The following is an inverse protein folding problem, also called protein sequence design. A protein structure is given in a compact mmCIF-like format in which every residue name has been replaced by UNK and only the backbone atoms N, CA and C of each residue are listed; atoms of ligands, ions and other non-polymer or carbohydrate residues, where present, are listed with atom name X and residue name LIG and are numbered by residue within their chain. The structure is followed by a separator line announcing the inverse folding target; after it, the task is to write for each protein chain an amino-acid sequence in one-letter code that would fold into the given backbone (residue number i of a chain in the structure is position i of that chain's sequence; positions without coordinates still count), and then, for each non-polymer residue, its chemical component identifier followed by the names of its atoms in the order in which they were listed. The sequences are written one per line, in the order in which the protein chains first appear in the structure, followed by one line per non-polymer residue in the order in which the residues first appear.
data_IF_404598269633
#
_entry.id   IF_404598269633
#
_cell.length_a   1.000
_cell.length_b   1.000
_cell.length_c   1.000
_cell.angle_alpha   90.00
_cell.angle_beta   90.00
_cell.angle_gamma   90.00
#
_symmetry.space_group_name_H-M   'P 1'
#
loop_
_entity.id
_entity.type
_entity.pdbx_description
1 polymer ?
#
# COMPACT_ATOMS: atom_id res chain seq x y z
N UNK A 1 4.93 -55.88 -2.86
CA UNK A 1 5.37 -54.94 -2.35
C UNK A 1 7.71 -54.84 -2.62
N UNK A 2 8.25 -53.92 -3.20
CA UNK A 2 9.34 -53.79 -3.62
C UNK A 2 10.10 -53.41 -2.55
N UNK A 3 11.14 -54.22 -1.58
CA UNK A 3 11.95 -53.77 -0.95
C UNK A 3 12.98 -52.88 -1.45
N UNK A 4 13.57 -51.96 -1.47
CA UNK A 4 14.35 -51.08 -1.83
C UNK A 4 15.18 -51.57 -0.44
N UNK A 5 16.12 -51.79 -0.22
CA UNK A 5 17.58 -51.69 0.06
C UNK A 5 18.48 -50.73 0.45
N UNK A 6 18.70 -49.76 1.24
CA UNK A 6 19.28 -48.75 0.95
C UNK A 6 20.73 -48.92 2.52
N UNK A 7 21.76 -48.38 1.88
CA UNK A 7 22.63 -48.88 2.94
C UNK A 7 23.09 -47.70 3.56
N UNK A 8 23.85 -47.76 4.54
CA UNK A 8 23.64 -46.66 5.56
C UNK A 8 24.60 -45.27 4.48
N UNK A 9 25.38 -45.42 3.80
CA UNK A 9 26.32 -44.61 2.88
C UNK A 9 25.16 -44.15 2.18
N UNK A 10 24.13 -44.68 1.33
CA UNK A 10 23.61 -44.20 0.14
C UNK A 10 22.57 -43.40 1.02
N UNK A 11 21.80 -43.62 2.44
CA UNK A 11 20.89 -42.80 2.87
C UNK A 11 21.59 -41.46 3.80
N UNK A 12 22.84 -41.38 4.00
CA UNK A 12 23.57 -40.58 4.37
C UNK A 12 23.39 -39.57 3.05
N UNK A 13 24.45 -40.39 1.80
CA UNK A 13 24.30 -39.15 0.59
C UNK A 13 23.34 -38.76 0.40
N UNK A 14 21.87 -39.14 0.12
CA UNK A 14 20.59 -39.09 0.24
C UNK A 14 20.44 -37.57 0.89
N UNK A 15 20.63 -38.20 2.29
CA UNK A 15 20.33 -36.68 3.43
C UNK A 15 21.06 -35.53 3.05
N UNK A 16 22.06 -35.60 2.86
CA UNK A 16 23.59 -34.72 2.64
C UNK A 16 22.96 -33.74 0.95
N UNK A 17 22.56 -34.74 0.06
CA UNK A 17 22.05 -34.26 -1.27
C UNK A 17 20.74 -33.04 -1.21
N UNK A 18 19.53 -33.84 0.21
CA UNK A 18 18.35 -32.75 0.49
C UNK A 18 18.98 -31.63 1.31
N UNK A 19 19.60 -31.99 2.08
CA UNK A 19 20.08 -30.45 2.60
C UNK A 19 20.89 -29.24 2.12
N UNK A 20 21.81 -30.25 1.09
CA UNK A 20 22.15 -29.28 -0.47
C UNK A 20 21.20 -28.50 -0.93
N UNK A 21 19.77 -29.01 -1.35
CA UNK A 21 18.75 -28.42 -2.17
C UNK A 21 17.77 -27.94 -1.42
N UNK A 22 17.87 -27.81 0.12
CA UNK A 22 17.08 -27.08 0.57
C UNK A 22 17.69 -25.65 1.42
N UNK A 23 18.84 -25.92 1.66
CA UNK A 23 19.83 -24.73 1.55
C UNK A 23 19.48 -23.35 0.55
N UNK A 24 18.33 -22.91 0.86
CA UNK A 24 17.81 -21.64 0.03
C UNK A 24 18.89 -20.63 0.72
N UNK A 25 19.88 -20.50 -0.09
CA UNK A 25 21.12 -19.22 -0.30
C UNK A 25 20.32 -18.18 0.14
N UNK A 26 19.91 -17.31 1.21
CA UNK A 26 19.71 -15.99 1.34
C UNK A 26 20.83 -14.99 1.21
N UNK A 27 20.95 -15.01 -0.37
CA UNK A 27 21.77 -13.42 -0.73
C UNK A 27 21.67 -12.85 -0.39
N UNK A 28 22.39 -11.89 1.10
CA UNK A 28 21.94 -10.56 1.66
C UNK A 28 22.33 -9.44 0.82
N UNK A 29 21.60 -8.78 0.08
CA UNK A 29 21.28 -8.03 -0.89
C UNK A 29 20.28 -7.99 -2.00
N UNK A 30 19.79 -8.90 -2.05
CA UNK A 30 19.07 -9.00 -3.27
C UNK A 30 16.98 -8.74 -2.65
N UNK A 31 16.58 -7.73 -3.32
CA UNK A 31 15.01 -7.21 -2.86
C UNK A 31 14.04 -8.01 -4.40
N UNK A 32 13.01 -7.83 -3.68
CA UNK A 32 11.92 -7.80 -5.20
C UNK A 32 11.05 -6.31 -5.24
N UNK A 33 11.10 -5.32 -5.73
CA UNK A 33 10.78 -3.97 -5.92
C UNK A 33 9.56 -3.76 -6.73
N UNK A 34 8.47 -3.42 -6.52
CA UNK A 34 7.43 -2.58 -6.72
C UNK A 34 7.06 -1.75 -6.74
N UNK A 35 6.77 -1.09 -7.90
CA UNK A 35 6.59 0.37 -8.11
C UNK A 35 5.75 1.12 -8.60
N UNK A 36 4.53 1.80 -8.43
CA UNK A 36 3.78 1.76 -9.13
C UNK A 36 2.71 3.30 -9.05
N UNK A 37 1.86 4.08 -9.99
CA UNK A 37 1.66 5.35 -9.72
C UNK A 37 -0.31 4.98 -10.13
N UNK A 38 -0.66 5.61 -9.29
CA UNK A 38 -2.44 5.78 -9.47
C UNK A 38 -3.00 7.23 -8.98
N UNK A 39 -3.72 7.73 -9.50
CA UNK A 39 -4.75 8.86 -9.80
C UNK A 39 -5.48 8.82 -8.22
N UNK A 40 -5.63 9.88 -7.68
CA UNK A 40 -6.64 9.62 -5.88
C UNK A 40 -7.14 11.09 -6.63
N UNK A 41 -7.01 12.28 -7.39
CA UNK A 41 -7.74 13.09 -7.65
C UNK A 41 -9.72 13.03 -7.52
N UNK A 42 -9.81 13.99 -5.68
CA UNK A 42 -11.23 13.92 -5.56
C UNK A 42 -12.27 14.77 -6.75
N UNK A 43 -13.16 15.60 -6.44
CA UNK A 43 -13.63 16.54 -6.73
C UNK A 43 -12.80 17.70 -7.09
N UNK A 44 -12.88 18.37 -8.28
CA UNK A 44 -12.28 18.95 -8.25
C UNK A 44 -13.30 20.58 -8.95
N UNK A 45 -14.36 21.03 -8.35
CA UNK A 45 -15.07 21.99 -8.48
C UNK A 45 -15.84 22.61 -6.90
N UNK A 46 -16.23 23.61 -6.55
CA UNK A 46 -16.92 23.34 -5.50
C UNK A 46 -16.91 23.37 -4.30
N UNK A 47 -15.93 22.08 -4.07
CA UNK A 47 -15.09 21.94 -2.33
C UNK A 47 -13.92 22.27 -1.95
N UNK A 48 -14.32 22.57 -0.74
CA UNK A 48 -13.44 23.20 0.02
C UNK A 48 -11.87 22.60 0.02
N UNK A 49 -10.52 23.18 0.41
CA UNK A 49 -9.10 22.91 0.29
C UNK A 49 -8.80 22.13 1.41
N UNK A 50 -8.40 21.64 1.96
CA UNK A 50 -7.85 20.71 2.89
C UNK A 50 -6.23 21.51 3.36
N UNK A 51 -5.92 22.11 4.15
CA UNK A 51 -4.80 22.45 4.43
C UNK A 51 -4.64 23.94 4.97
N UNK A 52 -4.85 25.06 4.56
CA UNK A 52 -4.90 26.40 5.11
C UNK A 52 -6.05 26.49 6.13
N UNK A 53 -7.45 26.11 6.37
CA UNK A 53 -8.66 26.13 7.24
C UNK A 53 -9.32 27.59 6.87
N UNK A 54 -9.41 27.87 5.42
CA UNK A 54 -10.20 28.77 5.18
C UNK A 54 -11.55 28.87 4.10
N UNK A 55 -12.40 28.86 4.81
CA UNK A 55 -13.94 28.45 4.26
C UNK A 55 -13.81 29.08 2.80
N UNK A 56 -13.73 30.18 2.07
CA UNK A 56 -13.67 30.87 1.13
C UNK A 56 -12.34 30.17 -0.14
N UNK A 57 -11.78 29.06 0.83
CA UNK A 57 -10.35 28.65 -0.26
C UNK A 57 -11.44 27.02 -0.78
N UNK A 58 -11.96 27.64 -2.18
CA UNK A 58 -12.49 26.52 -2.92
C UNK A 58 -12.01 25.86 -3.80
N UNK A 59 -12.51 25.00 -4.58
CA UNK A 59 -12.01 24.44 -6.13
C UNK A 59 -12.75 25.24 -7.02
N UNK A 60 -12.01 25.05 -8.17
CA UNK A 60 -12.60 25.65 -9.27
C UNK A 60 -11.62 25.36 -10.62
N UNK A 61 -11.40 24.23 -10.49
CA UNK A 61 -10.22 23.45 -11.25
C UNK A 61 -9.36 22.90 -11.10
N UNK A 62 -8.35 22.02 -12.13
CA UNK A 62 -7.46 21.25 -11.61
C UNK A 62 -6.27 21.66 -12.75
N UNK A 63 -5.15 22.39 -11.91
CA UNK A 63 -3.78 22.70 -12.21
C UNK A 63 -3.08 21.19 -12.57
N UNK A 64 -3.20 20.38 -11.76
CA UNK A 64 -2.26 18.66 -11.51
C UNK A 64 -3.15 18.01 -11.38
N UNK A 65 -3.32 16.57 -11.48
CA UNK A 65 -3.73 15.32 -10.75
C UNK A 65 -2.47 15.21 -9.80
N UNK A 66 -3.77 14.60 -8.47
CA UNK A 66 -2.86 14.48 -7.54
C UNK A 66 -2.63 12.66 -7.96
N UNK A 67 -1.46 12.56 -7.22
CA UNK A 67 -0.96 10.77 -7.13
C UNK A 67 -0.74 10.32 -5.71
N UNK A 68 -1.34 8.60 -6.17
CA UNK A 68 -1.18 7.83 -5.22
C UNK A 68 0.40 7.08 -5.46
N UNK A 69 1.48 6.95 -5.29
CA UNK A 69 2.60 6.44 -5.23
C UNK A 69 3.50 5.29 -4.61
N UNK A 70 2.94 4.14 -4.91
CA UNK A 70 2.99 3.27 -4.00
C UNK A 70 5.00 2.06 -4.17
N UNK A 71 5.39 1.93 -3.34
CA UNK A 71 6.65 1.15 -3.57
C UNK A 71 6.66 -0.10 -2.26
N UNK A 72 6.95 -1.42 -3.06
CA UNK A 72 7.15 -2.32 -2.34
C UNK A 72 8.62 -2.81 -2.39
N UNK A 73 9.21 -3.00 -1.18
CA UNK A 73 10.32 -4.27 -0.77
C UNK A 73 10.28 -5.44 -0.76
N UNK A 74 10.11 -6.28 -1.04
CA UNK A 74 10.07 -8.04 -0.64
C UNK A 74 11.40 -9.01 -0.64
N UNK A 75 11.38 -9.74 0.06
CA UNK A 75 12.14 -10.70 0.35
C UNK A 75 11.82 -11.90 -0.82
N UNK A 76 13.28 -12.02 -1.34
CA UNK A 76 13.08 -12.87 -2.72
C UNK A 76 13.21 -13.81 -2.43
N UNK A 77 13.31 -14.85 -1.32
CA UNK A 77 13.04 -16.17 -0.42
C UNK A 77 11.49 -16.19 0.15
N UNK A 78 10.80 -15.15 0.96
CA UNK A 78 9.91 -15.11 1.43
C UNK A 78 8.84 -14.31 0.97
N UNK A 79 7.66 -14.20 0.53
CA UNK A 79 7.06 -13.17 -0.11
C UNK A 79 6.19 -12.87 1.06
N UNK A 80 6.20 -13.20 2.20
CA UNK A 80 5.81 -12.63 3.28
C UNK A 80 6.48 -11.61 3.76
N UNK A 81 7.78 -11.15 3.75
CA UNK A 81 8.28 -10.44 4.17
C UNK A 81 8.50 -9.56 2.92
N UNK A 82 7.69 -8.38 3.00
CA UNK A 82 7.23 -7.05 2.40
C UNK A 82 7.16 -5.70 3.21
N UNK A 83 7.48 -4.59 3.11
CA UNK A 83 6.68 -3.66 3.00
C UNK A 83 6.57 -2.50 2.10
N UNK A 84 5.34 -2.20 2.49
CA UNK A 84 5.05 -1.31 1.61
C UNK A 84 4.84 0.47 1.87
N UNK A 85 5.68 1.05 1.09
CA UNK A 85 5.42 3.23 1.45
C UNK A 85 4.82 3.19 0.22
N UNK A 86 3.92 4.15 0.83
CA UNK A 86 3.21 5.21 -0.08
C UNK A 86 3.24 6.47 -0.10
N UNK A 87 3.24 7.29 -1.26
CA UNK A 87 3.74 8.64 -0.73
C UNK A 87 2.26 9.07 -1.80
N UNK A 88 1.47 9.71 -1.06
CA UNK A 88 0.12 10.15 -1.81
C UNK A 88 -0.01 12.17 -1.80
N UNK A 89 -0.33 12.49 -2.69
CA UNK A 89 -0.82 14.35 -3.19
C UNK A 89 -1.74 14.00 -2.31
N UNK A 90 -1.98 14.06 -0.91
CA UNK A 90 -2.64 14.93 -0.11
C UNK A 90 -2.47 15.42 0.96
N UNK A 91 -2.93 16.61 1.58
CA UNK A 91 -2.81 17.04 2.76
C UNK A 91 -2.18 16.59 3.88
N UNK A 92 -2.52 14.94 4.34
CA UNK A 92 -2.40 14.55 5.08
C UNK A 92 -2.81 13.06 5.28
N UNK A 93 -2.36 11.51 5.94
CA UNK A 93 -3.31 10.58 5.73
C UNK A 93 -3.93 10.20 6.89
N UNK A 94 -5.00 10.13 6.65
CA UNK A 94 -6.00 9.94 7.59
C UNK A 94 -6.05 8.95 8.33
N UNK A 95 -6.56 8.53 9.26
CA UNK A 95 -6.98 7.34 10.09
C UNK A 95 -8.13 6.61 9.37
N UNK A 96 -8.85 7.29 8.92
CA UNK A 96 -10.25 6.53 8.06
C UNK A 96 -9.79 5.61 6.65
N UNK A 97 -9.02 6.62 6.16
CA UNK A 97 -8.40 6.20 4.86
C UNK A 97 -7.18 5.09 5.27
N UNK A 98 -6.43 5.07 6.34
CA UNK A 98 -5.28 3.69 6.69
C UNK A 98 -6.01 3.16 6.82
N UNK A 99 -6.92 2.68 7.56
CA UNK A 99 -8.28 1.94 7.85
C UNK A 99 -8.61 0.99 6.72
N UNK A 100 -9.26 1.59 5.88
CA UNK A 100 -10.15 1.27 4.90
C UNK A 100 -9.52 0.68 3.83
N UNK A 101 -7.88 1.37 3.78
CA UNK A 101 -7.09 0.63 2.79
C UNK A 101 -6.87 -0.66 3.06
N UNK A 102 -6.61 -1.05 4.42
CA UNK A 102 -5.97 -1.89 5.04
C UNK A 102 -7.02 -3.15 4.55
N UNK A 103 -8.21 -2.75 5.34
CA UNK A 103 -9.30 -3.61 4.94
C UNK A 103 -9.62 -4.32 3.69
N UNK A 104 -9.25 -3.55 2.61
CA UNK A 104 -9.16 -3.44 1.03
C UNK A 104 -8.46 -4.30 0.67
N UNK A 105 -7.01 -4.40 1.28
CA UNK A 105 -5.98 -4.86 1.36
C UNK A 105 -6.25 -6.57 1.52
N UNK A 106 -6.35 -6.27 3.19
CA UNK A 106 -7.25 -7.89 3.48
C UNK A 106 -8.21 -8.68 2.58
N UNK A 107 -9.09 -7.70 2.12
CA UNK A 107 -10.16 -8.79 0.74
C UNK A 107 -9.22 -9.02 -0.36
N UNK A 108 -8.30 -8.68 -0.87
CA UNK A 108 -7.83 -9.33 -2.00
C UNK A 108 -6.29 -10.09 -1.62
N UNK A 109 -5.77 -9.73 -0.66
CA UNK A 109 -4.66 -10.74 -0.54
C UNK A 109 -4.57 -11.63 0.74
N UNK A 110 -6.13 -11.84 1.99
CA UNK A 110 -6.00 -12.10 2.68
C UNK A 110 -5.01 -11.96 3.88
N UNK A 111 -5.21 -11.64 5.38
CA UNK A 111 -5.51 -11.31 6.25
C UNK A 111 -3.90 -10.83 6.84
N UNK A 112 -2.77 -11.31 6.07
CA UNK A 112 -1.65 -11.94 6.97
C UNK A 112 -0.82 -10.32 5.83
N UNK A 113 -0.98 -10.52 4.63
CA UNK A 113 0.27 -9.80 3.67
C UNK A 113 0.48 -8.32 3.95
N UNK A 114 -0.79 -7.36 4.23
CA UNK A 114 -0.53 -6.54 4.01
C UNK A 114 -1.36 -5.76 4.96
N UNK A 115 -0.48 -5.77 6.38
CA UNK A 115 -1.25 -5.00 7.60
C UNK A 115 -0.96 -3.44 8.24
N UNK A 116 -1.03 -3.34 9.03
CA UNK A 116 -0.82 -2.17 9.87
C UNK A 116 0.38 -1.71 10.23
N UNK A 117 1.42 -3.02 10.33
CA UNK A 117 2.67 -2.83 10.31
C UNK A 117 3.85 -2.72 9.61
N UNK A 118 3.66 -3.33 7.95
CA UNK A 118 4.13 -3.13 7.40
C UNK A 118 3.42 -2.37 6.20
N UNK A 119 2.54 -1.48 5.92
CA UNK A 119 2.06 -0.55 5.38
C UNK A 119 2.33 0.61 5.70
N UNK A 120 3.09 1.80 5.40
CA UNK A 120 3.04 3.33 5.84
C UNK A 120 2.51 3.95 4.81
N UNK A 121 1.36 5.09 4.87
CA UNK A 121 1.15 5.87 4.21
C UNK A 121 1.43 7.24 4.50
N UNK A 122 2.35 7.98 3.95
CA UNK A 122 2.49 9.58 4.03
C UNK A 122 1.39 10.57 2.78
N UNK A 123 1.41 11.23 3.56
CA UNK A 123 0.48 12.73 2.91
C UNK A 123 1.81 13.78 2.33
N UNK A 124 2.14 14.03 1.66
CA UNK A 124 2.95 14.47 1.34
C UNK A 124 2.67 16.62 1.63
N UNK A 125 2.06 16.48 2.36
CA UNK A 125 1.21 18.06 2.64
C UNK A 125 0.42 18.91 2.13
N UNK A 126 0.80 18.87 0.68
CA UNK A 126 -0.24 19.68 -0.18
C UNK A 126 -1.63 20.47 0.68
N UNK A 127 -1.69 21.14 -0.02
CA UNK A 127 -2.77 22.69 0.49
C UNK A 127 -3.76 22.51 -0.41
N UNK A 128 -3.45 21.93 -1.58
CA UNK A 128 -4.16 22.23 -2.68
C UNK A 128 -4.52 20.89 -3.03
N UNK A 129 -5.39 20.17 -2.30
CA UNK A 129 -6.02 19.25 -2.18
C UNK A 129 -7.35 19.18 -2.03
N UNK A 130 -8.86 18.38 -2.61
CA UNK A 130 -10.31 18.30 -1.99
C UNK A 130 -9.96 18.01 -0.46
N UNK A 131 -10.98 18.87 0.40
CA UNK A 131 -10.76 18.19 1.70
C UNK A 131 -12.01 17.28 1.60
N UNK A 132 -12.68 17.09 2.78
CA UNK A 132 -13.89 16.14 3.47
C UNK A 132 -13.49 14.67 3.62
N UNK A 133 -12.30 14.12 3.95
CA UNK A 133 -11.54 13.00 4.05
C UNK A 133 -11.18 12.48 5.50
N UNK A 134 -11.05 13.12 6.20
CA UNK A 134 -11.12 12.63 7.71
C UNK A 134 -12.17 12.16 8.21
N UNK A 135 -13.15 12.55 8.07
CA UNK A 135 -14.52 11.59 9.02
C UNK A 135 -14.57 12.58 10.60
N UNK A 136 -13.58 13.50 10.84
CA UNK A 136 -13.99 14.31 12.41
C UNK A 136 -14.02 15.64 12.07
N UNK A 137 -15.12 16.30 12.79
CA UNK A 137 -15.26 17.48 13.05
C UNK A 137 -14.61 18.60 12.42
N UNK A 138 -13.37 18.37 13.67
CA UNK A 138 -12.35 19.57 13.74
C UNK A 138 -11.72 19.68 12.32
N UNK A 139 -11.23 18.09 11.27
CA UNK A 139 -10.54 18.66 10.26
C UNK A 139 -11.45 19.29 8.73
N UNK A 140 -12.83 18.12 8.98
CA UNK A 140 -13.52 18.76 8.26
C UNK A 140 -14.84 19.44 7.87
N UNK A 141 -14.65 20.65 9.09
CA UNK A 141 -15.94 21.50 9.47
C UNK A 141 -15.57 22.69 8.29
N UNK A 142 -14.41 23.31 7.72
CA UNK A 142 -14.10 23.79 6.67
C UNK A 142 -14.32 23.39 4.76
N UNK A 143 -14.29 21.68 5.09
CA UNK A 143 -15.24 21.63 3.65
C UNK A 143 -16.58 21.08 3.98
N UNK A 144 -17.21 21.69 5.06
CA UNK A 144 -18.99 21.60 5.13
C UNK A 144 -19.11 20.22 5.74
N UNK A 145 -18.17 19.13 6.21
CA UNK A 145 -18.13 17.92 6.45
C UNK A 145 -17.74 16.75 5.28
N UNK A 146 -18.11 15.63 5.99
CA UNK A 146 -17.44 14.41 5.15
C UNK A 146 -17.80 14.57 3.68
N UNK A 147 -16.91 14.73 2.74
CA UNK A 147 -17.40 14.28 1.74
C UNK A 147 -16.72 12.72 0.85
N UNK A 148 -17.61 11.78 0.64
CA UNK A 148 -17.53 10.23 0.26
C UNK A 148 -16.77 9.94 -0.99
N UNK A 149 -17.28 11.12 -1.98
CA UNK A 149 -16.58 10.54 -2.85
C UNK A 149 -15.00 11.27 -3.04
N UNK A 150 -14.53 11.87 -2.14
CA UNK A 150 -13.53 12.15 -2.20
C UNK A 150 -12.06 11.83 -1.31
N UNK A 151 -13.02 10.91 -0.44
CA UNK A 151 -12.55 9.80 0.36
C UNK A 151 -12.78 8.54 -0.35
N UNK A 152 -13.49 8.10 -1.42
CA UNK A 152 -13.37 7.37 -1.96
C UNK A 152 -12.01 6.79 -3.25
N UNK A 153 -12.13 7.94 -3.70
CA UNK A 153 -11.16 8.39 -5.05
C UNK A 153 -9.38 8.30 -4.30
N UNK A 154 -9.72 8.94 -2.85
CA UNK A 154 -8.10 8.67 -2.46
C UNK A 154 -7.82 7.29 -1.72
N UNK A 155 -8.57 6.53 -1.46
CA UNK A 155 -8.92 5.05 -0.38
C UNK A 155 -8.43 4.31 -1.69
N UNK A 156 -9.24 4.38 -3.08
CA UNK A 156 -9.37 3.55 -4.19
C UNK A 156 -7.92 3.36 -4.86
N UNK A 157 -7.53 4.62 -4.99
CA UNK A 157 -6.34 5.31 -5.66
C UNK A 157 -5.22 4.44 -5.33
N UNK A 158 -5.00 4.49 -3.70
CA UNK A 158 -4.01 3.91 -3.01
C UNK A 158 -4.10 2.57 -2.77
N UNK A 159 -5.24 1.75 -2.95
CA UNK A 159 -5.63 0.34 -2.94
C UNK A 159 -4.93 -0.17 -4.61
N UNK A 160 -5.46 1.25 -5.31
CA UNK A 160 -5.07 0.09 -6.87
C UNK A 160 -2.95 0.93 -7.64
N UNK A 161 -2.65 1.75 -6.39
CA UNK A 161 -1.08 1.48 -6.71
C UNK A 161 -0.42 0.52 -5.55
N UNK A 162 -1.02 0.19 -4.72
CA UNK A 162 -0.52 -1.15 -4.30
C UNK A 162 -0.68 -2.13 -5.00
N UNK A 163 -1.92 -2.63 -5.60
CA UNK A 163 -2.42 -3.77 -5.99
C UNK A 163 -1.07 -3.74 -7.88
N UNK A 164 -1.36 -2.70 -8.26
CA UNK A 164 -0.45 -2.71 -9.78
C UNK A 164 0.96 -2.89 -8.69
N UNK A 165 1.47 -2.01 -8.29
CA UNK A 165 2.97 -2.75 -7.55
C UNK A 165 3.67 -3.60 -7.18
N UNK A 166 2.00 -4.74 -6.99
CA UNK A 166 2.34 -5.72 -6.15
C UNK A 166 2.92 -7.18 -7.25
N UNK A 167 1.89 -6.38 -8.46
CA UNK A 167 2.03 -7.08 -9.98
C UNK A 167 3.15 -7.00 -10.63
N UNK A 168 4.05 -6.03 -10.34
CA UNK A 168 5.03 -5.76 -10.56
C UNK A 168 6.08 -6.10 -9.72
N UNK A 169 6.09 -6.94 -8.53
CA UNK A 169 7.28 -6.91 -7.74
C UNK A 169 8.49 -8.65 -8.49
#
# INVERSE_FOLDING_TARGET
MIKVRLNASTFVLILSLINFITAKQNDPGQFLIGAEIYDITGQVAEIGFMGYAVPKQRDHGLLQRMHSRAFIIGGVNNEENRVVYVSADNGMAFQIVKTEVIDRLNKTFGPNLYTDKNVLISGTHTHSTPGGTDGTALVDITTLGFVKENWEACVNGIVQSIIHAHKNL
#
